data_IF_735492835165
#
_entry.id   IF_735492835165
#
_cell.length_a   1.000
_cell.length_b   1.000
_cell.length_c   1.000
_cell.angle_alpha   90.00
_cell.angle_beta   90.00
_cell.angle_gamma   90.00
#
_symmetry.space_group_name_H-M   'P 1'
#
loop_
_entity.id
_entity.type
_entity.pdbx_description
1 polymer ?
#
# COMPACT_ATOMS: atom_id res chain seq x y z
N UNK A 1 17.15 9.36 3.93
CA UNK A 1 15.54 8.92 4.72
C UNK A 1 14.49 9.00 5.61
N UNK A 2 13.41 9.33 4.64
CA UNK A 2 12.04 9.42 4.58
C UNK A 2 11.91 9.76 6.10
N UNK A 3 11.55 11.18 6.51
CA UNK A 3 11.30 10.98 7.71
C UNK A 3 9.88 11.28 8.90
N UNK A 4 8.73 11.68 7.51
CA UNK A 4 7.50 11.52 7.79
C UNK A 4 6.62 11.14 6.34
N UNK A 5 5.56 10.16 6.89
CA UNK A 5 4.52 10.21 5.92
C UNK A 5 3.20 10.56 6.01
N UNK A 6 2.68 11.36 5.15
CA UNK A 6 1.18 11.68 5.51
C UNK A 6 -0.05 11.50 4.33
N UNK A 7 -0.52 10.40 4.90
CA UNK A 7 -1.60 9.55 4.09
C UNK A 7 -2.30 10.73 3.51
N UNK A 8 -2.98 11.08 2.23
CA UNK A 8 -3.90 11.51 2.10
C UNK A 8 -5.60 10.57 1.52
N UNK A 9 -5.29 9.66 1.04
CA UNK A 9 -6.36 8.47 0.46
C UNK A 9 -5.68 7.37 0.48
N UNK A 10 -6.58 6.44 1.39
CA UNK A 10 -5.81 4.77 1.28
C UNK A 10 -7.08 3.67 1.15
N UNK A 11 -7.28 3.15 0.38
CA UNK A 11 -8.16 1.57 0.53
C UNK A 11 -6.96 -0.19 1.07
N UNK A 12 -8.22 -0.88 1.23
CA UNK A 12 -7.68 -1.91 1.96
C UNK A 12 -7.70 -3.22 0.78
N UNK A 13 -7.06 -3.65 0.49
CA UNK A 13 -7.50 -5.15 -0.73
C UNK A 13 -6.75 -6.52 -0.41
N UNK A 14 -8.02 -7.17 0.03
CA UNK A 14 -7.48 -8.44 0.67
C UNK A 14 -6.80 -9.24 -0.08
N UNK A 15 -5.81 -10.17 0.87
CA UNK A 15 -4.58 -10.73 0.48
C UNK A 15 -5.16 -12.11 0.17
N UNK A 16 -5.08 -13.11 -0.83
CA UNK A 16 -5.14 -14.34 -1.04
C UNK A 16 -4.25 -14.98 -0.36
N UNK A 17 -4.49 -16.43 -0.26
CA UNK A 17 -3.63 -17.76 -0.10
C UNK A 17 -2.38 -17.62 -0.95
N UNK A 18 -1.17 -17.81 -0.34
CA UNK A 18 -0.84 -18.56 1.11
C UNK A 18 -0.62 -17.59 2.29
N UNK A 19 -0.99 -16.25 2.10
CA UNK A 19 -1.25 -15.40 3.46
C UNK A 19 -1.67 -15.83 4.18
N UNK A 20 -1.41 -15.72 5.50
CA UNK A 20 -2.48 -15.99 6.70
C UNK A 20 -3.94 -15.19 6.65
N UNK A 21 -4.92 -15.88 6.71
CA UNK A 21 -6.32 -14.77 7.23
C UNK A 21 -6.21 -13.82 7.85
N UNK A 22 -7.04 -13.17 7.83
CA UNK A 22 -7.23 -11.72 7.68
C UNK A 22 -6.05 -10.67 6.94
N UNK A 23 -5.15 -11.47 6.16
CA UNK A 23 -3.95 -10.51 5.61
C UNK A 23 -4.55 -9.37 4.90
N UNK A 24 -4.30 -8.53 4.54
CA UNK A 24 -4.53 -7.28 3.51
C UNK A 24 -3.39 -6.38 3.30
N UNK A 25 -3.54 -6.00 1.97
CA UNK A 25 -2.47 -4.50 1.81
C UNK A 25 -3.53 -3.48 1.77
N UNK A 26 -2.62 -2.17 2.72
CA UNK A 26 -2.93 -1.12 2.50
C UNK A 26 -2.80 -0.30 1.74
N UNK A 27 -3.31 0.08 0.80
CA UNK A 27 -2.46 1.23 -0.93
C UNK A 27 -3.00 2.70 -0.13
N UNK A 28 -2.13 3.08 -0.14
CA UNK A 28 -2.27 4.67 0.44
C UNK A 28 -1.51 5.39 -0.22
N UNK A 29 -1.72 6.74 -0.66
CA UNK A 29 -1.16 8.17 -1.67
C UNK A 29 -1.22 9.09 -0.88
N UNK A 30 -0.04 9.89 -0.48
CA UNK A 30 0.30 10.84 0.20
C UNK A 30 1.90 11.33 0.14
N UNK A 31 1.65 12.35 0.77
CA UNK A 31 3.23 12.67 0.88
C UNK A 31 4.25 12.07 1.85
N UNK A 32 5.87 12.21 1.23
CA UNK A 32 6.56 11.76 1.96
C UNK A 32 8.06 12.43 2.07
N UNK A 33 8.09 12.96 2.79
CA UNK A 33 9.49 14.18 3.00
C UNK A 33 10.70 13.65 2.54
N UNK A 34 11.42 13.54 1.38
CA UNK A 34 13.06 13.15 1.26
C UNK A 34 13.63 14.50 0.71
N UNK A 35 14.83 14.62 1.14
CA UNK A 35 15.70 15.89 0.98
C UNK A 35 15.18 16.98 1.86
N UNK A 36 13.83 17.05 2.67
CA UNK A 36 13.70 18.03 3.29
C UNK A 36 12.03 18.72 2.03
N UNK A 37 11.80 18.23 1.06
CA UNK A 37 10.88 18.28 0.32
C UNK A 37 10.08 17.11 0.51
N UNK A 38 8.46 17.40 0.27
CA UNK A 38 7.23 16.45 0.06
C UNK A 38 7.13 16.28 -1.28
N UNK A 39 7.44 14.44 -1.55
CA UNK A 39 6.72 13.82 -2.62
C UNK A 39 5.84 13.19 -2.29
N UNK A 40 4.82 13.84 -3.12
CA UNK A 40 3.57 12.46 -3.94
C UNK A 40 3.82 11.05 -4.10
N UNK A 41 3.94 9.86 -3.37
CA UNK A 41 4.21 8.78 -3.50
C UNK A 41 2.93 7.90 -2.87
N UNK A 42 2.89 6.66 -4.03
CA UNK A 42 2.01 5.50 -3.07
C UNK A 42 3.22 4.66 -2.55
N UNK A 43 2.40 4.46 -1.73
CA UNK A 43 2.85 2.93 -0.34
C UNK A 43 1.79 1.98 -0.63
N UNK A 44 2.34 1.19 -0.45
CA UNK A 44 1.49 -0.82 -0.05
C UNK A 44 2.11 -1.01 1.21
N UNK A 45 1.23 -1.14 1.78
CA UNK A 45 2.16 -2.32 3.11
C UNK A 45 1.26 -3.05 3.59
N UNK A 46 1.67 -4.62 4.19
CA UNK A 46 1.28 -5.49 4.59
C UNK A 46 0.18 -5.10 5.94
N UNK A 47 -0.92 -5.74 5.70
CA UNK A 47 -1.77 -5.58 7.27
C UNK A 47 -2.11 -6.89 7.71
N UNK A 48 -1.61 -7.13 8.94
CA UNK A 48 -2.24 -8.79 9.47
C UNK A 48 -2.96 -8.29 10.66
N UNK A 49 -4.21 -9.32 10.44
CA UNK A 49 -4.99 -8.74 11.72
C UNK A 49 -5.37 -7.31 12.24
N UNK A 50 -5.47 -6.95 11.23
CA UNK A 50 -5.63 -4.93 11.25
C UNK A 50 -4.39 -4.25 11.56
N UNK A 51 -3.32 -5.08 12.16
CA UNK A 51 -2.65 -4.36 12.33
C UNK A 51 -1.30 -4.07 11.04
N UNK A 52 -0.84 -3.02 10.75
CA UNK A 52 0.48 -2.37 9.73
C UNK A 52 1.76 -3.05 10.28
N UNK A 53 2.08 -4.17 9.14
CA UNK A 53 3.43 -4.88 9.42
C UNK A 53 4.52 -3.46 9.29
N UNK A 54 5.42 -2.95 10.16
CA UNK A 54 5.90 -2.23 9.76
C UNK A 54 7.17 -2.59 9.35
N UNK A 55 7.82 -2.49 8.02
CA UNK A 55 9.33 -2.28 7.55
C UNK A 55 9.39 -3.83 6.56
N UNK A 56 8.22 -3.88 6.54
CA UNK A 56 7.92 -5.48 5.62
C UNK A 56 7.95 -5.10 3.90
N UNK A 57 8.20 -5.54 3.08
CA UNK A 57 8.18 -4.75 1.98
C UNK A 57 6.68 -5.95 1.69
N UNK A 58 5.47 -5.49 0.92
CA UNK A 58 4.47 -6.59 0.34
C UNK A 58 5.49 -7.63 -0.30
N UNK A 59 4.44 -8.36 -0.29
CA UNK A 59 4.87 -9.79 -1.15
C UNK A 59 3.76 -10.28 -1.54
N UNK A 60 3.29 -10.53 -2.98
CA UNK A 60 2.62 -10.66 -4.51
C UNK A 60 2.81 -12.18 -4.69
N UNK A 61 2.10 -13.21 -3.69
CA UNK A 61 1.95 -14.58 -4.39
C UNK A 61 1.71 -14.82 -5.89
N UNK A 62 3.15 -15.65 -6.64
CA UNK A 62 2.96 -15.94 -7.73
C UNK A 62 1.55 -17.02 -8.13
N UNK A 63 1.24 -16.78 -9.22
CA UNK A 63 0.05 -17.51 -9.58
C UNK A 63 -1.04 -17.40 -8.89
N UNK A 64 -1.69 -15.98 -8.00
CA UNK A 64 -2.84 -15.21 -7.82
C UNK A 64 -3.06 -13.91 -8.51
N UNK A 65 -3.67 -13.50 -8.32
CA UNK A 65 -4.06 -11.28 -8.95
C UNK A 65 -4.08 -10.59 -7.78
N UNK A 66 -3.35 -10.55 -6.52
CA UNK A 66 -2.88 -9.79 -5.30
C UNK A 66 -2.41 -8.43 -6.17
N UNK A 67 -1.43 -8.67 -7.12
CA UNK A 67 -0.61 -7.83 -7.72
C UNK A 67 -1.64 -6.97 -8.49
N UNK A 68 -2.15 -7.46 -9.37
CA UNK A 68 -3.36 -6.82 -10.60
C UNK A 68 -4.20 -5.93 -9.59
N UNK A 69 -4.71 -6.67 -8.26
CA UNK A 69 -5.50 -6.18 -7.76
C UNK A 69 -5.23 -4.73 -7.29
N UNK A 70 -4.13 -5.40 -6.45
CA UNK A 70 -3.49 -3.87 -5.83
C UNK A 70 -3.33 -2.52 -7.12
N UNK A 71 -2.53 -2.75 -8.10
CA UNK A 71 -2.55 -2.00 -9.36
C UNK A 71 -3.78 -1.48 -9.34
N UNK A 72 -4.62 -2.12 -9.90
CA UNK A 72 -5.76 -1.39 -10.25
C UNK A 72 -6.27 -0.67 -8.80
N UNK A 73 -6.49 -0.84 -7.84
CA UNK A 73 -6.67 0.00 -6.85
C UNK A 73 -5.71 1.52 -6.65
N UNK A 74 -4.02 1.70 -6.93
CA UNK A 74 -3.53 2.30 -7.03
C UNK A 74 -3.55 3.53 -8.43
N UNK A 75 -4.33 2.81 -9.53
CA UNK A 75 -4.79 3.75 -10.43
C UNK A 75 -6.35 4.38 -10.43
N UNK A 76 -6.97 3.48 -9.45
CA UNK A 76 -8.37 4.74 -9.05
C UNK A 76 -8.05 5.70 -8.19
N UNK A 77 -6.87 5.43 -6.99
CA UNK A 77 -6.59 6.29 -6.08
C UNK A 77 -6.24 7.73 -6.74
N UNK A 78 -4.79 7.18 -7.64
CA UNK A 78 -4.20 8.39 -8.17
C UNK A 78 -5.36 8.56 -9.31
N UNK A 79 -6.40 8.35 -10.10
CA UNK A 79 -7.01 8.80 -11.37
C UNK A 79 -8.32 9.74 -10.34
N UNK A 80 -8.34 9.18 -9.29
CA UNK A 80 -9.53 10.55 -8.30
C UNK A 80 -8.89 11.86 -8.05
N UNK A 81 -7.58 12.01 -8.10
CA UNK A 81 -6.93 13.12 -7.51
C UNK A 81 -5.92 13.76 -8.30
N UNK A 82 -6.34 13.82 -9.74
CA UNK A 82 -5.54 14.12 -10.66
C UNK A 82 -6.29 15.35 -11.95
#
# INVERSE_FOLDING_TARGET
>A
MAKVYYPEAAAMVPASSPHPPNTQYRVSVGLETWGGENHRVVKVQMVYDGKIADRRPPSYPVGNDDYMRVTEVIRKIISRNS
#
